data_IF_539920508332
#
_entry.id   IF_539920508332
#
_cell.length_a   1.000
_cell.length_b   1.000
_cell.length_c   1.000
_cell.angle_alpha   90.00
_cell.angle_beta   90.00
_cell.angle_gamma   90.00
#
_symmetry.space_group_name_H-M   'P 1'
#
loop_
_entity.id
_entity.type
_entity.pdbx_description
1 polymer ?
#
# COMPACT_ATOMS: atom_id res chain seq x y z
N UNK A 1 66.91 -59.07 -67.67
CA UNK A 1 66.38 -59.60 -66.19
C UNK A 1 66.61 -58.47 -65.74
N UNK A 2 67.56 -57.00 -65.95
CA UNK A 2 67.44 -56.24 -64.86
C UNK A 2 66.91 -55.08 -65.39
N UNK A 3 65.60 -54.81 -66.08
CA UNK A 3 64.67 -54.01 -66.16
C UNK A 3 63.31 -54.10 -65.20
N UNK A 4 63.30 -55.49 -65.03
CA UNK A 4 62.08 -55.49 -64.28
C UNK A 4 61.93 -55.66 -62.59
N UNK A 5 63.54 -55.40 -62.18
CA UNK A 5 63.79 -55.13 -60.52
C UNK A 5 63.59 -53.95 -60.09
N UNK A 6 63.84 -52.60 -61.24
CA UNK A 6 63.82 -51.45 -61.36
C UNK A 6 62.17 -50.91 -60.75
N UNK A 7 61.54 -51.38 -61.88
CA UNK A 7 60.15 -51.02 -61.76
C UNK A 7 59.26 -51.35 -60.48
N UNK A 8 59.54 -52.88 -59.72
CA UNK A 8 59.20 -52.77 -58.90
C UNK A 8 59.51 -52.26 -57.21
N UNK A 9 60.44 -51.78 -57.37
CA UNK A 9 60.88 -50.86 -56.43
C UNK A 9 60.52 -49.38 -56.05
N UNK A 10 60.44 -48.96 -57.67
CA UNK A 10 59.33 -47.90 -57.56
C UNK A 10 58.14 -47.53 -57.22
N UNK A 11 57.28 -48.54 -57.33
CA UNK A 11 56.12 -48.67 -56.63
C UNK A 11 55.90 -49.11 -55.62
N UNK A 12 57.06 -50.03 -54.63
CA UNK A 12 56.62 -49.45 -53.15
C UNK A 12 56.98 -48.12 -52.83
N UNK A 13 58.44 -47.58 -53.18
CA UNK A 13 58.43 -46.22 -52.92
C UNK A 13 57.15 -45.29 -52.80
N UNK A 14 56.35 -45.50 -53.70
CA UNK A 14 55.55 -44.70 -54.57
C UNK A 14 54.16 -45.07 -53.48
N UNK A 15 53.82 -45.89 -52.74
CA UNK A 15 53.14 -46.65 -51.91
C UNK A 15 53.25 -46.01 -50.31
N UNK A 16 54.09 -45.66 -50.28
CA UNK A 16 55.01 -45.37 -48.40
C UNK A 16 54.67 -43.89 -48.62
N UNK A 17 54.53 -43.14 -49.62
CA UNK A 17 54.55 -41.49 -49.19
C UNK A 17 52.96 -41.23 -48.94
N UNK A 18 52.05 -42.09 -49.08
CA UNK A 18 50.28 -41.99 -49.05
C UNK A 18 49.66 -42.62 -47.96
N UNK A 19 50.59 -42.13 -47.17
CA UNK A 19 49.85 -43.42 -45.70
C UNK A 19 50.33 -42.26 -44.43
N UNK A 20 50.42 -41.21 -44.59
CA UNK A 20 50.94 -40.64 -43.70
C UNK A 20 49.86 -38.60 -43.51
N UNK A 21 48.93 -38.56 -43.56
CA UNK A 21 47.95 -37.97 -42.95
C UNK A 21 46.43 -38.49 -42.12
N UNK A 22 47.38 -39.13 -40.96
CA UNK A 22 46.08 -39.66 -40.62
C UNK A 22 46.00 -38.28 -39.44
N UNK A 23 45.02 -37.57 -40.18
CA UNK A 23 44.27 -36.61 -38.79
C UNK A 23 44.04 -37.52 -37.87
N UNK A 24 44.36 -37.48 -36.85
CA UNK A 24 44.01 -38.22 -35.27
C UNK A 24 43.14 -37.49 -35.17
N UNK A 25 41.99 -37.09 -35.73
CA UNK A 25 40.22 -37.11 -35.28
C UNK A 25 39.99 -37.51 -34.16
N UNK A 26 40.13 -37.57 -32.72
CA UNK A 26 39.88 -37.95 -31.76
C UNK A 26 38.42 -38.11 -31.66
N UNK A 27 38.38 -39.42 -32.06
CA UNK A 27 36.36 -40.08 -31.61
C UNK A 27 36.45 -39.43 -30.10
N UNK A 28 34.97 -38.79 -29.90
CA UNK A 28 34.30 -38.26 -28.83
C UNK A 28 33.62 -40.21 -28.30
N UNK A 29 34.28 -40.74 -27.41
CA UNK A 29 33.22 -41.54 -27.06
C UNK A 29 32.05 -41.90 -26.23
N UNK A 30 31.43 -42.21 -26.44
CA UNK A 30 29.62 -42.27 -25.29
C UNK A 30 30.18 -42.15 -24.22
N UNK A 31 31.27 -43.29 -23.76
CA UNK A 31 31.57 -43.79 -22.02
C UNK A 31 32.79 -42.84 -21.28
N UNK A 32 33.23 -41.73 -22.20
CA UNK A 32 34.26 -40.69 -22.53
C UNK A 32 35.21 -41.64 -22.36
N UNK A 33 36.34 -40.56 -22.21
CA UNK A 33 37.68 -40.85 -22.91
C UNK A 33 38.53 -40.92 -21.75
N UNK A 34 39.23 -42.41 -21.84
CA UNK A 34 40.15 -42.72 -20.73
C UNK A 34 41.64 -41.94 -21.11
N UNK A 35 42.42 -41.65 -20.26
CA UNK A 35 43.64 -41.41 -19.99
C UNK A 35 44.14 -39.26 -20.62
N UNK A 36 42.54 -38.81 -19.97
CA UNK A 36 42.72 -37.23 -20.47
C UNK A 36 43.54 -36.93 -19.40
N UNK A 37 44.53 -35.85 -19.76
CA UNK A 37 45.05 -34.95 -19.06
C UNK A 37 44.65 -33.30 -19.19
N UNK A 38 44.74 -32.56 -18.28
CA UNK A 38 45.12 -31.08 -18.19
C UNK A 38 45.32 -30.20 -19.36
N UNK A 39 45.60 -31.02 -20.73
CA UNK A 39 46.46 -30.61 -21.76
C UNK A 39 45.36 -31.04 -23.09
N UNK A 40 44.05 -32.28 -22.74
CA UNK A 40 43.18 -32.63 -23.56
C UNK A 40 42.27 -31.29 -23.37
N UNK A 41 41.75 -31.15 -24.32
CA UNK A 41 40.45 -30.43 -24.57
C UNK A 41 39.45 -31.13 -25.39
N UNK A 42 38.40 -30.68 -25.39
CA UNK A 42 36.98 -30.67 -26.76
C UNK A 42 36.90 -29.13 -26.61
N UNK A 43 37.15 -28.85 -28.00
CA UNK A 43 37.28 -27.32 -28.62
C UNK A 43 38.36 -27.16 -29.78
N UNK A 44 38.24 -25.95 -29.92
CA UNK A 44 39.09 -25.31 -31.15
C UNK A 44 40.48 -25.12 -31.00
N UNK A 45 41.18 -25.44 -31.92
CA UNK A 45 42.48 -24.63 -31.32
C UNK A 45 42.95 -23.03 -32.11
N UNK A 46 41.90 -22.77 -32.73
CA UNK A 46 42.08 -21.12 -33.37
C UNK A 46 41.21 -20.54 -33.04
N UNK A 47 41.13 -18.99 -33.45
CA UNK A 47 40.30 -18.06 -32.85
C UNK A 47 38.67 -18.07 -33.47
N UNK A 48 38.44 -19.29 -33.42
CA UNK A 48 36.48 -19.27 -33.58
C UNK A 48 35.92 -20.22 -33.15
N UNK A 49 34.73 -19.84 -32.95
CA UNK A 49 33.61 -20.44 -31.76
C UNK A 49 33.77 -22.04 -32.04
N UNK A 50 33.41 -22.59 -30.58
CA UNK A 50 32.57 -24.11 -30.72
C UNK A 50 31.87 -23.89 -30.22
N UNK A 51 31.12 -25.10 -31.34
CA UNK A 51 29.90 -25.28 -31.96
C UNK A 51 29.16 -26.80 -31.22
N UNK A 52 27.95 -27.00 -30.10
CA UNK A 52 27.41 -28.04 -29.94
C UNK A 52 26.09 -27.49 -30.85
N UNK A 53 25.41 -28.92 -31.34
CA UNK A 53 24.44 -28.83 -31.92
C UNK A 53 23.27 -30.00 -32.32
N UNK A 54 22.31 -29.77 -32.67
CA UNK A 54 21.18 -30.79 -32.44
C UNK A 54 20.55 -30.59 -34.26
N UNK A 55 19.94 -31.13 -34.91
CA UNK A 55 19.78 -31.36 -36.20
C UNK A 55 20.75 -30.32 -36.95
N UNK A 56 22.02 -30.51 -37.43
CA UNK A 56 22.94 -29.82 -37.83
C UNK A 56 22.95 -29.75 -39.33
N UNK A 57 22.07 -30.54 -40.58
CA UNK A 57 21.41 -30.01 -41.61
C UNK A 57 20.02 -29.13 -41.72
N UNK A 58 19.80 -28.40 -40.99
CA UNK A 58 18.68 -27.94 -40.68
C UNK A 58 19.16 -26.40 -40.86
N UNK A 59 18.80 -25.22 -41.70
CA UNK A 59 19.10 -23.84 -41.70
C UNK A 59 19.06 -23.13 -40.14
N UNK A 60 18.36 -23.64 -38.98
CA UNK A 60 17.81 -23.20 -38.05
C UNK A 60 18.03 -24.30 -36.76
N UNK A 61 19.29 -25.37 -36.55
CA UNK A 61 19.84 -25.86 -35.86
C UNK A 61 19.77 -25.29 -34.24
N UNK A 62 18.87 -25.68 -32.97
CA UNK A 62 19.51 -26.27 -31.96
C UNK A 62 20.99 -26.39 -31.92
N UNK A 63 21.34 -24.76 -31.42
CA UNK A 63 22.84 -24.99 -30.91
C UNK A 63 22.95 -24.17 -29.42
N UNK A 64 24.52 -24.73 -28.57
CA UNK A 64 25.12 -24.17 -28.06
C UNK A 64 26.55 -23.49 -28.89
N UNK A 65 26.99 -22.43 -28.51
CA UNK A 65 28.15 -22.03 -28.59
C UNK A 65 29.02 -21.35 -27.60
N UNK A 66 30.13 -21.95 -27.45
CA UNK A 66 30.94 -21.18 -26.88
C UNK A 66 32.63 -20.73 -27.84
N UNK A 67 31.93 -18.94 -27.14
CA UNK A 67 32.75 -18.29 -28.45
C UNK A 67 34.37 -18.01 -28.05
N UNK A 68 34.98 -17.63 -29.32
CA UNK A 68 36.31 -17.36 -28.95
C UNK A 68 36.70 -16.37 -28.19
N UNK A 69 35.94 -16.07 -27.15
CA UNK A 69 36.01 -14.52 -26.19
C UNK A 69 35.23 -14.87 -24.96
N UNK A 70 34.82 -16.51 -25.08
CA UNK A 70 34.54 -16.92 -23.53
C UNK A 70 33.17 -16.63 -23.00
N UNK A 71 32.31 -16.15 -23.98
CA UNK A 71 30.46 -16.02 -24.25
C UNK A 71 30.32 -17.61 -24.25
N UNK A 72 29.15 -17.99 -23.50
CA UNK A 72 28.19 -19.35 -23.83
C UNK A 72 26.60 -18.96 -24.13
N UNK A 73 26.40 -19.32 -25.44
CA UNK A 73 25.53 -19.18 -25.69
C UNK A 73 23.97 -19.79 -26.23
N UNK A 74 22.96 -20.52 -25.83
CA UNK A 74 21.98 -21.07 -25.86
C UNK A 74 21.53 -20.54 -26.78
N UNK A 75 21.04 -20.62 -28.46
CA UNK A 75 20.03 -20.06 -29.30
C UNK A 75 19.02 -21.00 -29.29
N UNK A 76 17.74 -20.19 -29.53
CA UNK A 76 17.16 -20.50 -30.52
C UNK A 76 16.75 -20.20 -31.59
N UNK A 77 17.07 -18.78 -32.33
CA UNK A 77 17.17 -18.16 -33.53
C UNK A 77 17.37 -16.90 -33.13
N UNK A 78 18.38 -15.73 -33.92
CA UNK A 78 18.37 -14.59 -33.70
C UNK A 78 19.13 -13.91 -32.87
N UNK A 79 19.95 -14.16 -31.98
CA UNK A 79 20.57 -13.18 -31.47
C UNK A 79 22.02 -12.59 -32.01
N UNK A 80 21.55 -11.57 -31.85
CA UNK A 80 23.03 -10.21 -32.82
C UNK A 80 23.49 -9.48 -32.16
N UNK A 81 24.81 -9.49 -32.63
CA UNK A 81 26.39 -9.16 -32.14
C UNK A 81 26.88 -9.77 -31.00
N UNK A 82 26.46 -10.81 -30.43
CA UNK A 82 27.04 -11.93 -29.22
C UNK A 82 28.74 -12.49 -29.46
N UNK A 83 29.25 -11.92 -30.64
CA UNK A 83 30.22 -12.76 -30.76
C UNK A 83 31.27 -11.85 -30.45
N UNK A 84 30.92 -10.63 -29.92
CA UNK A 84 32.06 -10.03 -29.53
C UNK A 84 31.77 -9.47 -27.87
N UNK A 85 31.26 -10.05 -27.03
CA UNK A 85 30.57 -10.10 -25.85
C UNK A 85 32.14 -11.13 -24.84
N UNK A 86 32.67 -10.44 -23.94
CA UNK A 86 33.56 -11.09 -23.56
C UNK A 86 33.13 -12.05 -22.19
N UNK A 87 32.84 -12.99 -22.07
CA UNK A 87 32.38 -13.82 -20.45
C UNK A 87 30.93 -13.95 -20.08
N UNK A 88 30.13 -14.06 -21.43
CA UNK A 88 28.59 -13.82 -21.02
C UNK A 88 28.26 -14.90 -21.27
N UNK A 89 26.67 -15.15 -20.89
CA UNK A 89 25.48 -16.29 -20.08
C UNK A 89 24.58 -16.07 -21.25
N UNK A 90 24.21 -16.09 -22.65
CA UNK A 90 23.25 -15.55 -23.18
C UNK A 90 22.37 -16.84 -24.00
N UNK A 91 21.21 -17.06 -23.33
CA UNK A 91 19.88 -17.89 -23.68
C UNK A 91 18.97 -17.06 -23.98
N UNK A 92 18.13 -17.69 -25.78
CA UNK A 92 16.75 -17.42 -25.69
C UNK A 92 16.90 -16.98 -26.93
N UNK A 93 16.43 -15.69 -27.51
CA UNK A 93 16.02 -15.45 -29.29
C UNK A 93 15.85 -14.08 -29.11
N UNK A 94 16.59 -13.31 -30.23
CA UNK A 94 16.40 -11.97 -30.75
C UNK A 94 17.13 -11.20 -29.67
N UNK A 95 17.68 -11.79 -28.50
CA UNK A 95 18.67 -10.53 -27.61
C UNK A 95 19.44 -10.21 -28.44
N UNK A 96 19.57 -8.55 -28.33
CA UNK A 96 20.91 -7.49 -28.82
C UNK A 96 21.72 -7.50 -27.94
N UNK A 97 23.18 -7.60 -28.07
CA UNK A 97 24.46 -7.42 -26.88
C UNK A 97 25.67 -6.56 -28.22
N UNK A 98 26.19 -5.17 -27.58
CA UNK A 98 26.61 -4.35 -28.00
C UNK A 98 27.81 -4.84 -27.47
N UNK A 99 29.15 -4.39 -27.97
CA UNK A 99 30.56 -5.08 -27.95
C UNK A 99 31.15 -4.66 -25.88
N UNK A 100 30.31 -3.85 -25.40
CA UNK A 100 30.73 -3.54 -24.15
C UNK A 100 29.99 -4.25 -23.12
N UNK A 101 28.71 -5.18 -23.30
CA UNK A 101 28.19 -5.94 -22.78
C UNK A 101 28.62 -7.00 -21.88
N UNK A 102 29.86 -6.81 -21.95
CA UNK A 102 30.49 -8.29 -21.06
C UNK A 102 30.54 -8.68 -19.39
N UNK A 103 30.53 -9.65 -19.65
CA UNK A 103 29.93 -10.42 -17.83
C UNK A 103 28.93 -10.58 -18.12
N UNK A 104 28.22 -10.47 -18.91
CA UNK A 104 26.23 -10.13 -18.69
C UNK A 104 25.39 -11.59 -18.51
N UNK A 105 24.57 -11.58 -18.06
CA UNK A 105 23.43 -12.83 -18.10
C UNK A 105 22.30 -12.32 -18.61
N UNK A 106 22.14 -12.91 -19.73
CA UNK A 106 20.47 -12.77 -20.55
C UNK A 106 19.97 -13.92 -20.94
N UNK A 107 18.63 -13.83 -20.53
CA UNK A 107 17.59 -14.66 -20.90
C UNK A 107 16.48 -14.00 -21.44
N UNK A 108 15.39 -15.39 -22.17
CA UNK A 108 14.60 -14.81 -23.00
C UNK A 108 14.37 -13.84 -24.55
N UNK A 109 13.46 -12.98 -24.52
CA UNK A 109 13.23 -12.74 -25.78
C UNK A 109 13.34 -11.53 -25.89
N UNK A 110 13.95 -10.79 -27.01
CA UNK A 110 13.87 -9.36 -27.26
C UNK A 110 14.67 -8.28 -26.51
N UNK A 111 15.53 -8.87 -25.38
CA UNK A 111 16.12 -7.80 -24.73
C UNK A 111 17.58 -6.91 -25.64
N UNK A 112 17.15 -5.91 -25.18
CA UNK A 112 18.07 -5.10 -25.74
C UNK A 112 19.30 -4.30 -25.03
N UNK A 113 20.76 -4.63 -24.92
CA UNK A 113 21.73 -3.76 -24.88
C UNK A 113 22.81 -3.72 -25.69
N UNK A 114 22.49 -3.16 -26.47
CA UNK A 114 23.17 -2.80 -27.86
C UNK A 114 24.37 -1.52 -27.37
N UNK A 115 23.94 -0.66 -26.16
CA UNK A 115 24.36 -0.01 -25.51
C UNK A 115 24.74 0.09 -24.59
N UNK A 116 24.57 -1.05 -23.80
CA UNK A 116 24.44 -1.54 -22.19
C UNK A 116 26.57 -1.65 -22.14
N UNK A 117 26.62 -1.05 -20.77
CA UNK A 117 27.65 -1.51 -19.89
C UNK A 117 28.08 -2.57 -19.74
N UNK A 118 29.17 -3.16 -19.07
CA UNK A 118 29.49 -4.91 -18.81
C UNK A 118 28.93 -5.66 -17.24
N UNK A 119 28.48 -6.53 -16.96
CA UNK A 119 27.95 -7.27 -15.41
C UNK A 119 26.74 -6.72 -15.69
N UNK A 120 25.59 -6.71 -16.39
CA UNK A 120 24.21 -6.80 -16.29
C UNK A 120 23.64 -7.97 -16.57
N UNK A 121 22.29 -8.25 -15.07
CA UNK A 121 21.57 -9.79 -15.59
C UNK A 121 20.07 -8.77 -16.12
N UNK A 122 19.79 -9.85 -17.01
CA UNK A 122 18.58 -9.34 -17.61
C UNK A 122 18.01 -10.83 -18.05
N UNK A 123 16.77 -10.85 -17.84
CA UNK A 123 15.56 -11.90 -17.89
C UNK A 123 13.88 -11.34 -18.07
N UNK A 124 13.83 -12.12 -19.17
CA UNK A 124 12.61 -11.81 -19.72
C UNK A 124 12.13 -11.25 -20.46
N UNK A 125 11.17 -10.09 -21.30
CA UNK A 125 10.93 -9.77 -22.77
C UNK A 125 10.79 -8.62 -22.49
N UNK A 126 11.89 -8.24 -24.21
CA UNK A 126 11.77 -6.55 -24.50
C UNK A 126 12.49 -5.31 -23.04
N UNK A 127 13.22 -5.80 -22.43
CA UNK A 127 14.01 -4.93 -21.07
C UNK A 127 15.20 -4.78 -22.30
N UNK A 128 15.25 -3.36 -21.77
CA UNK A 128 16.44 -2.32 -22.46
C UNK A 128 17.37 -2.12 -21.56
N UNK A 129 18.51 -1.92 -21.84
CA UNK A 129 19.75 -1.87 -21.04
C UNK A 129 20.94 -0.89 -21.81
N UNK A 130 20.96 0.53 -21.71
CA UNK A 130 21.37 2.06 -22.54
C UNK A 130 22.16 2.68 -21.77
N UNK A 131 23.05 3.21 -22.45
CA UNK A 131 23.71 4.67 -21.94
C UNK A 131 25.08 4.16 -21.18
N UNK A 132 25.56 3.16 -21.79
CA UNK A 132 26.89 2.42 -20.84
C UNK A 132 26.05 2.19 -19.70
N UNK A 133 24.94 1.79 -19.69
CA UNK A 133 24.53 1.10 -17.73
C UNK A 133 25.20 -0.08 -17.34
N UNK A 134 25.81 -0.33 -16.56
CA UNK A 134 26.36 -1.54 -15.92
C UNK A 134 25.69 -1.95 -14.78
N UNK A 135 26.56 -2.75 -13.99
CA UNK A 135 26.10 -3.46 -12.86
C UNK A 135 24.64 -3.75 -12.35
N UNK A 136 24.26 -4.21 -13.24
CA UNK A 136 22.36 -3.50 -13.76
C UNK A 136 21.34 -5.21 -13.20
N UNK A 137 20.36 -5.01 -12.82
CA UNK A 137 19.15 -5.98 -13.27
C UNK A 137 18.27 -5.60 -13.48
N UNK A 138 17.75 -6.00 -14.65
CA UNK A 138 16.43 -5.76 -15.32
C UNK A 138 16.04 -7.57 -15.46
N UNK A 139 14.41 -7.68 -14.89
CA UNK A 139 13.84 -8.76 -14.77
C UNK A 139 12.34 -8.87 -14.83
N UNK A 140 11.34 -9.30 -16.60
CA UNK A 140 10.86 -9.14 -16.34
C UNK A 140 10.11 -8.40 -18.01
N UNK A 141 9.76 -7.51 -18.09
CA UNK A 141 9.02 -7.12 -19.56
C UNK A 141 9.02 -5.44 -19.27
N UNK A 142 9.74 -5.39 -20.67
CA UNK A 142 9.78 -4.01 -20.89
C UNK A 142 10.55 -3.36 -20.33
N UNK A 143 11.13 -3.16 -19.37
CA UNK A 143 11.83 -2.53 -18.19
C UNK A 143 13.14 -1.85 -18.85
N UNK A 144 12.92 -0.65 -18.77
CA UNK A 144 14.45 0.86 -18.80
C UNK A 144 15.45 1.03 -18.20
N UNK A 145 16.57 0.49 -18.09
CA UNK A 145 17.52 0.72 -18.08
C UNK A 145 18.83 1.91 -18.54
N UNK A 146 18.90 3.03 -17.59
CA UNK A 146 19.58 3.85 -18.08
C UNK A 146 21.12 4.31 -17.39
N UNK A 147 20.89 4.04 -16.64
CA UNK A 147 21.94 4.49 -15.29
C UNK A 147 22.55 2.75 -15.07
N UNK A 148 23.88 3.38 -13.82
CA UNK A 148 24.71 1.80 -13.53
C UNK A 148 24.06 1.50 -12.12
N UNK A 149 23.89 0.34 -11.54
CA UNK A 149 24.00 -0.20 -10.37
C UNK A 149 22.20 0.01 -10.22
N UNK A 150 21.43 -0.66 -11.01
CA UNK A 150 19.81 0.06 -11.07
C UNK A 150 19.15 -1.73 -10.77
N UNK A 151 17.96 -1.71 -10.36
CA UNK A 151 17.18 -2.80 -9.99
C UNK A 151 15.78 -3.07 -10.69
N UNK A 152 15.64 -3.06 -11.83
CA UNK A 152 14.33 -2.92 -12.55
C UNK A 152 14.08 -4.70 -12.41
N UNK A 153 12.31 -4.46 -11.25
CA UNK A 153 11.84 -5.62 -11.27
C UNK A 153 10.19 -5.85 -11.82
N UNK A 154 9.81 -6.19 -12.67
CA UNK A 154 8.47 -5.97 -12.95
C UNK A 154 8.27 -5.35 -14.69
N UNK A 155 7.35 -5.00 -14.79
CA UNK A 155 6.59 -4.41 -15.79
C UNK A 155 7.02 -3.19 -16.11
N UNK A 156 7.03 -2.40 -17.32
CA UNK A 156 7.37 -0.90 -17.53
C UNK A 156 7.85 -0.23 -16.56
N UNK A 157 9.30 -0.79 -15.85
CA UNK A 157 9.37 0.06 -15.13
C UNK A 157 10.78 0.73 -15.50
N UNK A 158 11.41 1.76 -15.52
CA UNK A 158 11.79 3.25 -16.21
C UNK A 158 13.07 3.66 -14.74
N UNK A 159 14.08 3.72 -15.42
CA UNK A 159 15.26 3.92 -13.90
C UNK A 159 16.51 4.67 -15.28
N UNK A 160 16.34 5.64 -14.49
CA UNK A 160 17.41 7.07 -15.00
C UNK A 160 18.56 7.63 -14.06
N UNK A 161 19.12 7.84 -12.98
CA UNK A 161 19.21 7.92 -12.11
C UNK A 161 20.17 6.86 -11.40
N UNK A 162 21.24 6.77 -10.60
CA UNK A 162 22.18 6.02 -9.96
C UNK A 162 21.84 4.59 -8.61
N UNK A 163 22.05 3.99 -8.52
CA UNK A 163 22.10 3.37 -7.33
C UNK A 163 20.04 3.70 -6.99
N UNK A 164 19.29 3.35 -8.32
CA UNK A 164 18.05 3.17 -8.21
C UNK A 164 16.96 1.71 -8.35
N UNK A 165 16.12 1.96 -7.90
CA UNK A 165 15.20 0.49 -8.39
C UNK A 165 13.99 0.70 -8.41
N UNK A 166 13.42 -0.23 -8.73
CA UNK A 166 11.56 -0.22 -9.08
C UNK A 166 11.28 -1.97 -9.13
N UNK A 167 10.53 -1.89 -8.20
CA UNK A 167 9.74 -3.18 -7.88
C UNK A 167 7.95 -2.88 -8.26
N UNK A 168 7.39 -3.65 -8.95
CA UNK A 168 5.83 -3.55 -9.47
C UNK A 168 5.51 -3.59 -11.39
N UNK A 169 4.85 -2.36 -11.67
CA UNK A 169 4.58 -2.17 -12.60
C UNK A 169 4.23 -0.67 -13.01
N UNK A 170 4.72 -0.45 -14.10
CA UNK A 170 4.54 1.31 -14.73
C UNK A 170 5.00 2.06 -13.38
N UNK A 171 6.22 1.84 -13.10
CA UNK A 171 6.95 2.81 -11.99
C UNK A 171 8.36 3.52 -13.12
N UNK A 172 8.48 4.90 -12.18
CA UNK A 172 10.15 5.49 -12.81
C UNK A 172 10.57 5.94 -11.48
N UNK A 173 11.78 5.78 -11.59
CA UNK A 173 12.67 6.36 -10.73
C UNK A 173 13.61 6.94 -10.95
N UNK A 174 13.63 8.16 -10.72
CA UNK A 174 14.68 9.53 -11.51
C UNK A 174 15.44 10.08 -10.58
N UNK A 175 14.71 9.72 -9.91
CA UNK A 175 15.77 10.62 -7.74
C UNK A 175 17.49 9.48 -7.98
N UNK A 176 18.34 10.28 -7.77
CA UNK A 176 19.26 9.58 -7.38
C UNK A 176 19.07 8.33 -5.79
N UNK A 177 19.50 7.15 -6.21
CA UNK A 177 19.54 6.25 -4.79
C UNK A 177 18.22 6.49 -4.27
N UNK A 178 16.73 6.53 -5.32
CA UNK A 178 15.55 6.30 -4.82
C UNK A 178 14.86 5.05 -5.40
N UNK A 179 14.08 4.63 -4.62
CA UNK A 179 13.53 3.21 -4.94
C UNK A 179 11.94 3.45 -4.95
N UNK A 180 11.32 2.68 -5.49
CA UNK A 180 10.00 2.69 -6.07
C UNK A 180 9.43 1.05 -5.87
N UNK A 181 8.40 1.14 -5.22
CA UNK A 181 7.36 -0.10 -4.75
C UNK A 181 5.90 0.15 -5.48
N UNK A 182 5.30 -0.91 -5.99
CA UNK A 182 3.95 -0.88 -6.42
C UNK A 182 3.35 -0.75 -7.93
N UNK A 183 2.34 0.30 -8.32
CA UNK A 183 1.97 0.08 -9.54
C UNK A 183 1.48 1.12 -10.03
N UNK A 184 1.43 1.80 -11.28
CA UNK A 184 1.21 2.94 -11.49
C UNK A 184 -0.79 2.51 -12.62
N UNK A 185 -1.41 3.75 -12.93
CA UNK A 185 -2.65 3.37 -13.07
C UNK A 185 -3.00 2.64 -14.22
N UNK A 186 -1.85 2.32 -14.89
CA UNK A 186 -2.02 2.08 -17.03
C UNK A 186 -2.05 2.97 -17.61
N UNK A 187 -1.96 2.61 -18.70
CA UNK A 187 -2.77 3.78 -19.73
C UNK A 187 -1.04 5.05 -19.79
N UNK A 188 -0.06 4.53 -19.14
CA UNK A 188 0.82 6.32 -18.91
C UNK A 188 0.84 6.66 -18.09
N UNK A 189 0.22 6.59 -17.26
CA UNK A 189 0.20 7.10 -15.80
C UNK A 189 1.18 6.21 -14.68
N UNK A 190 2.57 6.25 -14.71
CA UNK A 190 2.86 5.82 -13.98
C UNK A 190 3.06 6.48 -12.36
N UNK A 191 3.56 5.67 -11.51
CA UNK A 191 3.95 5.94 -9.48
C UNK A 191 5.45 6.44 -10.13
N UNK A 192 5.91 7.44 -9.87
CA UNK A 192 7.01 8.23 -10.24
C UNK A 192 7.88 8.98 -9.21
N UNK A 193 8.91 8.34 -8.86
CA UNK A 193 9.88 8.37 -7.72
C UNK A 193 10.66 9.23 -8.09
N UNK A 194 10.88 10.97 -8.06
CA UNK A 194 12.27 11.90 -8.70
C UNK A 194 12.34 12.24 -7.47
N UNK A 195 12.49 11.73 -6.02
CA UNK A 195 13.15 12.60 -4.81
C UNK A 195 14.23 11.68 -4.42
N UNK A 196 15.66 12.17 -4.39
CA UNK A 196 16.81 11.48 -3.94
C UNK A 196 16.59 11.27 -2.86
N UNK A 197 17.17 9.75 -2.59
CA UNK A 197 17.63 9.07 -1.47
C UNK A 197 16.71 9.13 -0.44
N UNK A 198 15.07 8.53 -1.12
CA UNK A 198 14.10 8.30 -1.18
C UNK A 198 13.25 6.56 -0.93
N UNK A 199 12.32 6.47 -0.69
CA UNK A 199 11.79 5.37 -0.92
C UNK A 199 10.68 5.28 -0.50
N UNK A 200 9.43 4.85 -1.61
CA UNK A 200 8.30 5.28 -2.33
C UNK A 200 7.23 3.76 -2.49
N UNK A 201 6.56 4.33 -2.11
CA UNK A 201 5.21 3.39 -1.94
C UNK A 201 4.00 3.74 -2.47
N UNK A 202 3.02 2.91 -3.57
CA UNK A 202 1.89 3.34 -3.70
C UNK A 202 1.33 2.61 -5.11
N UNK A 203 -0.07 2.01 -5.47
CA UNK A 203 -0.87 1.86 -6.14
C UNK A 203 -1.66 2.12 -7.22
N UNK A 204 -1.07 3.82 -7.45
CA UNK A 204 -1.52 4.68 -8.48
C UNK A 204 -0.35 5.39 -8.89
N UNK A 205 -1.03 6.38 -9.83
CA UNK A 205 -0.32 7.53 -9.79
C UNK A 205 0.69 8.47 -8.69
N UNK A 206 -0.29 8.55 -7.63
CA UNK A 206 -0.14 8.95 -6.67
C UNK A 206 0.42 8.19 -5.59
N UNK A 207 1.43 8.87 -4.64
CA UNK A 207 2.47 8.05 -3.62
C UNK A 207 1.42 7.68 -2.58
N UNK A 208 1.10 7.06 -1.90
CA UNK A 208 0.68 6.66 -0.54
C UNK A 208 1.36 6.78 0.13
N UNK A 209 3.07 6.36 0.37
CA UNK A 209 4.21 6.54 1.39
C UNK A 209 5.44 6.82 1.16
N UNK A 210 5.91 7.71 1.42
CA UNK A 210 7.37 8.21 1.56
C UNK A 210 8.22 7.77 2.35
N UNK A 211 9.34 7.32 2.30
CA UNK A 211 10.40 7.60 3.42
C UNK A 211 11.25 8.08 3.06
N UNK A 212 12.18 9.58 3.69
CA UNK A 212 12.92 10.30 3.02
C UNK A 212 13.48 11.04 4.48
N UNK A 213 14.94 11.27 4.67
CA UNK A 213 15.76 11.91 5.87
C UNK A 213 15.21 11.56 7.13
N UNK A 214 15.12 10.20 7.29
CA UNK A 214 14.77 9.52 8.65
C UNK A 214 12.97 9.89 8.40
N UNK A 215 12.06 10.38 7.75
CA UNK A 215 10.72 10.98 8.11
C UNK A 215 10.04 10.20 7.01
N UNK A 216 8.49 9.35 7.62
CA UNK A 216 7.51 8.53 6.91
C UNK A 216 6.75 9.93 6.25
N UNK A 217 6.18 9.96 5.31
CA UNK A 217 5.14 10.89 5.10
C UNK A 217 4.19 9.69 4.33
N UNK A 218 2.72 9.92 4.81
CA UNK A 218 1.64 9.16 4.17
C UNK A 218 0.79 9.88 3.84
N UNK A 219 0.47 9.97 2.58
CA UNK A 219 -0.49 10.99 1.72
C UNK A 219 0.41 12.16 1.21
N UNK A 220 1.65 12.33 1.60
CA UNK A 220 2.56 13.86 1.25
C UNK A 220 3.94 12.79 0.75
N UNK A 221 4.37 13.72 -0.14
CA UNK A 221 5.97 13.46 -0.49
C UNK A 221 7.19 14.56 0.25
N UNK A 222 6.61 15.35 1.22
CA UNK A 222 7.38 16.49 1.79
C UNK A 222 7.08 16.66 3.03
N UNK A 223 7.88 14.93 3.88
CA UNK A 223 7.18 15.47 5.38
C UNK A 223 7.89 16.34 6.34
N UNK A 224 7.64 16.93 6.68
CA UNK A 224 7.78 18.05 7.77
C UNK A 224 8.22 17.88 9.92
N UNK A 225 7.57 16.45 9.79
CA UNK A 225 7.77 15.43 11.01
C UNK A 225 8.02 14.14 10.79
N UNK A 226 9.04 13.64 11.63
CA UNK A 226 9.08 12.04 11.68
C UNK A 226 8.12 11.24 10.94
N UNK A 227 6.87 10.99 11.67
CA UNK A 227 5.66 11.07 10.99
C UNK A 227 4.69 12.18 10.56
N UNK A 228 4.46 12.43 9.36
CA UNK A 228 3.76 13.54 8.76
C UNK A 228 2.45 12.45 7.91
N UNK A 229 1.51 12.82 8.34
CA UNK A 229 0.22 12.11 7.90
C UNK A 229 -0.84 13.49 6.78
N UNK A 230 -1.21 13.57 5.68
CA UNK A 230 -1.80 13.94 5.46
C UNK A 230 -3.35 13.35 4.85
N UNK A 231 -4.20 13.46 5.81
CA UNK A 231 -5.45 13.43 6.16
C UNK A 231 -5.81 12.65 7.54
N UNK A 232 -6.67 12.04 7.50
CA UNK A 232 -7.54 11.39 9.27
C UNK A 232 -6.30 10.16 9.63
N UNK A 233 -6.08 10.23 10.57
CA UNK A 233 -5.80 8.64 11.26
C UNK A 233 -7.07 8.64 11.96
N UNK A 234 -7.24 7.17 11.91
CA UNK A 234 -8.06 6.32 12.85
C UNK A 234 -7.45 5.33 13.55
N UNK A 235 -7.14 5.66 15.10
CA UNK A 235 -6.68 4.79 16.02
C UNK A 235 -7.48 3.63 16.62
N UNK A 236 -8.27 2.54 16.37
CA UNK A 236 -8.97 1.78 16.48
C UNK A 236 -8.50 0.51 17.92
N UNK A 237 -8.99 0.24 18.48
CA UNK A 237 -9.55 -0.51 20.08
C UNK A 237 -8.35 0.00 20.74
N UNK A 238 -8.22 1.33 21.11
CA UNK A 238 -6.87 1.41 22.25
C UNK A 238 -7.40 0.94 23.55
N UNK A 239 -6.69 0.48 24.56
CA UNK A 239 -7.02 -0.25 25.74
C UNK A 239 -7.22 1.53 26.54
N UNK A 240 -8.49 0.82 27.22
CA UNK A 240 -8.91 2.03 28.58
C UNK A 240 -7.16 2.00 29.23
N UNK A 241 -7.01 3.38 29.77
CA UNK A 241 -5.75 3.41 30.73
C UNK A 241 -5.98 4.49 31.05
N UNK A 242 -4.71 4.73 32.64
CA UNK A 242 -4.46 6.31 32.87
C UNK A 242 -3.36 7.15 32.01
N UNK A 243 -3.80 8.33 31.76
CA UNK A 243 -2.17 8.78 30.83
C UNK A 243 -2.42 10.14 30.57
N UNK A 244 -1.90 10.73 30.26
CA UNK A 244 -1.93 12.33 29.59
C UNK A 244 -2.47 12.54 28.71
N UNK A 245 -3.59 13.14 28.17
CA UNK A 245 -4.27 13.60 27.33
C UNK A 245 -2.60 13.92 26.47
N UNK A 246 -3.31 13.98 24.67
CA UNK A 246 -2.89 13.76 23.47
C UNK A 246 -3.31 15.49 22.89
N UNK A 247 -2.72 16.59 22.67
CA UNK A 247 -3.41 17.54 22.23
C UNK A 247 -2.66 18.00 20.83
N UNK A 248 -3.39 18.69 19.78
CA UNK A 248 -3.02 18.88 18.60
C UNK A 248 -3.03 20.49 18.75
N UNK A 249 -1.50 20.99 18.33
CA UNK A 249 -1.05 22.48 17.51
C UNK A 249 -1.78 23.05 16.61
N UNK A 250 -1.87 24.36 16.72
CA UNK A 250 -2.01 24.56 15.17
C UNK A 250 -1.28 24.60 13.67
N UNK A 251 -0.16 23.62 13.78
CA UNK A 251 0.92 23.14 12.86
C UNK A 251 0.32 21.32 12.74
N UNK A 252 -0.63 21.34 13.43
CA UNK A 252 -1.34 19.78 13.11
C UNK A 252 -0.36 18.54 14.14
N UNK A 253 1.08 18.83 15.36
CA UNK A 253 1.63 18.20 15.73
C UNK A 253 1.02 17.76 17.14
N UNK A 254 1.02 16.20 16.96
CA UNK A 254 0.39 15.03 17.93
C UNK A 254 1.54 15.44 19.26
N UNK A 255 0.97 16.17 20.34
CA UNK A 255 1.41 16.37 21.54
C UNK A 255 1.30 16.43 22.70
N UNK A 256 1.76 15.71 23.74
CA UNK A 256 1.25 15.40 25.51
C UNK A 256 0.59 16.54 25.73
N UNK A 257 -0.38 16.73 26.79
CA UNK A 257 -0.75 18.00 26.72
C UNK A 257 -0.23 18.28 28.19
N UNK A 258 -0.15 19.62 28.22
CA UNK A 258 1.12 20.14 29.89
C UNK A 258 0.17 19.82 30.69
N UNK A 259 0.75 19.36 31.72
CA UNK A 259 -0.46 19.73 33.20
C UNK A 259 -0.75 20.95 33.50
N UNK A 260 -0.36 21.88 32.95
CA UNK A 260 -0.97 22.98 32.83
C UNK A 260 -3.09 23.17 32.33
N UNK A 261 -3.20 22.83 31.14
CA UNK A 261 -4.49 22.30 30.80
C UNK A 261 -5.02 21.94 31.12
N UNK A 262 -4.77 20.70 32.30
CA UNK A 262 -5.60 19.55 32.99
C UNK A 262 -5.86 21.11 34.39
N UNK A 263 -4.83 21.50 34.60
CA UNK A 263 -5.24 22.68 35.90
C UNK A 263 -5.77 23.37 35.57
N UNK A 264 -5.67 24.39 34.54
CA UNK A 264 -6.50 25.46 33.95
C UNK A 264 -8.37 24.68 33.90
N UNK A 265 -8.37 23.28 33.42
CA UNK A 265 -9.88 23.12 33.38
C UNK A 265 -10.72 22.53 34.50
N UNK A 266 -9.22 22.15 35.66
CA UNK A 266 -10.09 21.74 37.12
C UNK A 266 -9.85 23.35 37.90
N UNK A 267 -9.28 24.34 37.50
CA UNK A 267 -9.40 26.03 38.00
C UNK A 267 -11.00 26.21 37.92
N UNK A 268 -10.93 26.28 36.58
CA UNK A 268 -12.36 26.52 36.01
C UNK A 268 -13.49 25.79 36.27
N UNK A 269 -13.26 24.59 36.60
CA UNK A 269 -14.76 23.24 36.86
C UNK A 269 -14.91 24.35 39.01
N UNK A 270 -13.59 24.36 39.74
CA UNK A 270 -13.62 24.59 40.82
C UNK A 270 -14.37 26.48 40.95
N UNK A 271 -13.81 27.03 40.06
CA UNK A 271 -15.16 28.44 39.77
C UNK A 271 -16.14 28.70 39.91
N UNK A 272 -16.51 27.58 38.84
CA UNK A 272 -18.07 27.60 38.22
C UNK A 272 -18.45 26.95 39.28
N UNK A 273 -17.99 25.86 40.14
CA UNK A 273 -18.80 25.43 41.69
C UNK A 273 -18.52 26.49 42.38
N UNK A 274 -18.08 27.06 42.71
CA UNK A 274 -17.68 28.14 43.72
C UNK A 274 -19.38 29.52 43.43
N UNK A 275 -19.32 29.81 42.40
CA UNK A 275 -20.35 30.66 41.69
C UNK A 275 -21.20 29.99 42.30
N UNK A 276 -22.09 28.68 41.42
CA UNK A 276 -22.71 27.94 41.72
C UNK A 276 -23.34 27.91 43.27
N UNK A 277 -22.22 27.69 44.14
CA UNK A 277 -22.89 27.73 45.44
C UNK A 277 -23.01 29.16 46.06
N UNK A 278 -22.20 30.41 45.97
CA UNK A 278 -22.90 31.56 46.15
C UNK A 278 -23.40 31.56 45.90
N UNK A 279 -24.31 31.94 43.91
CA UNK A 279 -25.92 31.77 43.88
C UNK A 279 -26.56 30.79 44.59
N UNK A 280 -26.74 29.83 45.23
CA UNK A 280 -27.19 28.91 45.91
C UNK A 280 -27.28 30.03 47.34
N UNK A 281 -26.40 30.73 48.20
CA UNK A 281 -26.43 31.40 48.93
C UNK A 281 -27.25 31.96 49.07
N UNK A 282 -27.46 33.17 48.16
CA UNK A 282 -27.95 34.56 47.67
C UNK A 282 -29.55 33.94 47.79
N UNK A 283 -29.70 32.96 46.62
CA UNK A 283 -30.87 32.27 46.90
C UNK A 283 -31.44 31.66 48.07
N UNK A 284 -30.87 31.32 49.07
CA UNK A 284 -31.19 31.15 50.36
C UNK A 284 -31.50 31.98 51.35
N UNK A 285 -31.18 33.38 51.08
CA UNK A 285 -30.69 34.30 51.72
C UNK A 285 -32.25 35.47 51.22
N UNK A 286 -32.36 35.58 49.93
CA UNK A 286 -33.91 36.10 49.72
C UNK A 286 -34.94 35.23 49.55
N UNK A 287 -34.83 33.60 49.79
CA UNK A 287 -35.89 33.19 50.83
C UNK A 287 -36.02 33.69 51.82
N UNK A 288 -35.31 33.51 52.97
CA UNK A 288 -35.61 33.94 54.13
C UNK A 288 -36.04 35.79 54.50
N UNK A 289 -35.60 36.18 54.12
CA UNK A 289 -36.03 37.79 53.65
C UNK A 289 -37.43 37.71 53.16
N UNK A 290 -37.85 36.82 52.61
CA UNK A 290 -39.41 37.11 51.74
C UNK A 290 -40.28 36.41 53.23
N UNK A 291 -39.80 35.46 53.79
CA UNK A 291 -40.70 35.03 55.25
C UNK A 291 -40.22 36.06 55.80
N UNK A 292 -39.28 36.86 55.98
CA UNK A 292 -39.58 37.81 57.17
C UNK A 292 -40.65 38.75 56.98
N UNK A 293 -40.36 39.39 55.76
CA UNK A 293 -41.39 40.50 55.16
C UNK A 293 -43.16 39.69 55.02
N UNK A 294 -43.08 38.45 56.06
CA UNK A 294 -44.69 37.83 55.49
C UNK A 294 -45.22 38.51 54.03
N UNK A 295 -44.36 38.35 53.26
CA UNK A 295 -44.82 38.03 51.73
C UNK A 295 -45.48 36.41 51.79
N UNK A 296 -46.48 35.80 51.39
CA UNK A 296 -46.45 34.85 51.24
C UNK A 296 -46.38 34.67 50.12
N UNK A 297 -45.60 33.28 50.01
CA UNK A 297 -44.39 32.53 49.22
C UNK A 297 -45.54 31.75 48.35
N UNK A 298 -46.66 31.22 48.79
CA UNK A 298 -47.73 31.07 48.05
C UNK A 298 -48.07 30.86 46.46
N UNK A 299 -47.00 32.10 45.70
CA UNK A 299 -47.26 32.68 44.50
C UNK A 299 -45.82 31.82 43.79
N UNK A 300 -44.80 31.46 44.53
CA UNK A 300 -43.79 30.44 43.33
C UNK A 300 -43.58 28.67 43.91
N UNK A 301 -44.53 28.72 44.63
CA UNK A 301 -44.93 26.67 44.08
C UNK A 301 -45.45 26.66 42.69
N UNK A 302 -44.78 26.57 41.47
CA UNK A 302 -45.09 26.48 40.42
C UNK A 302 -45.57 24.97 39.54
N UNK A 303 -46.58 24.86 40.84
CA UNK A 303 -47.45 23.78 41.20
C UNK A 303 -49.19 24.09 40.27
N UNK A 304 -49.11 25.32 39.64
CA UNK A 304 -50.42 25.63 38.85
C UNK A 304 -50.13 25.33 37.24
N UNK A 305 -49.30 24.66 37.01
CA UNK A 305 -48.72 24.92 35.61
C UNK A 305 -48.59 23.17 35.30
N UNK A 306 -49.23 23.10 33.88
CA UNK A 306 -49.09 21.60 33.69
C UNK A 306 -47.59 21.27 33.39
N UNK A 307 -47.20 19.84 33.72
CA UNK A 307 -45.64 19.46 33.38
C UNK A 307 -45.94 18.25 32.72
N UNK A 308 -44.79 18.03 31.67
CA UNK A 308 -44.54 16.29 31.09
C UNK A 308 -43.27 16.91 31.61
N UNK A 309 -42.47 15.32 31.89
CA UNK A 309 -41.54 15.06 32.27
C UNK A 309 -40.93 14.03 31.19
N UNK A 310 -39.58 14.02 31.29
CA UNK A 310 -38.87 12.74 30.32
C UNK A 310 -39.09 11.56 31.04
N UNK A 311 -39.61 10.55 29.74
CA UNK A 311 -40.04 9.07 29.67
C UNK A 311 -38.44 7.91 30.48
N UNK A 312 -38.61 7.47 31.36
CA UNK A 312 -37.95 6.33 31.98
C UNK A 312 -37.98 5.00 31.91
N UNK A 313 -37.07 4.49 31.44
CA UNK A 313 -36.33 4.44 30.32
C UNK A 313 -35.62 5.25 29.57
N UNK A 314 -35.05 6.03 29.08
CA UNK A 314 -35.03 6.58 27.93
C UNK A 314 -33.46 6.67 27.14
N UNK A 315 -32.81 5.30 26.46
CA UNK A 315 -33.92 4.92 25.67
C UNK A 315 -34.55 3.84 26.34
N UNK A 316 -35.42 3.56 26.27
CA UNK A 316 -36.38 2.52 26.72
C UNK A 316 -36.81 0.83 26.09
N UNK A 317 -36.79 -0.38 26.88
CA UNK A 317 -36.88 -1.19 25.75
C UNK A 317 -37.90 -2.31 26.10
N UNK A 318 -39.03 -2.17 24.93
CA UNK A 318 -40.49 -2.32 24.91
C UNK A 318 -41.12 -1.66 25.36
N UNK A 319 -40.58 -0.75 26.46
CA UNK A 319 -41.54 -0.19 27.45
C UNK A 319 -40.77 0.86 28.45
N UNK A 320 -41.71 1.78 28.30
CA UNK A 320 -41.18 3.37 29.27
C UNK A 320 -42.56 4.19 30.27
N UNK A 321 -42.05 4.60 31.42
CA UNK A 321 -42.78 5.05 31.75
C UNK A 321 -43.10 6.98 31.74
N UNK A 322 -43.83 7.43 31.51
CA UNK A 322 -44.02 9.19 31.11
C UNK A 322 -45.05 9.42 32.82
N UNK A 323 -44.36 10.30 32.85
CA UNK A 323 -45.04 11.18 34.12
C UNK A 323 -45.60 12.69 33.94
N UNK A 324 -46.13 13.25 34.67
CA UNK A 324 -47.35 14.21 34.07
C UNK A 324 -47.74 14.84 34.99
N UNK A 325 -47.81 16.45 36.02
CA UNK A 325 -48.09 16.95 36.44
C UNK A 325 -49.61 17.65 35.79
N UNK A 326 -50.96 17.59 36.14
CA UNK A 326 -52.01 17.86 35.58
C UNK A 326 -52.68 19.27 37.14
N UNK A 327 -52.60 20.51 37.03
CA UNK A 327 -53.89 20.96 37.53
C UNK A 327 -54.91 20.93 37.49
N UNK A 328 -55.71 21.30 38.94
CA UNK A 328 -56.93 20.77 39.49
C UNK A 328 -58.46 20.92 38.09
N UNK A 329 -57.73 22.07 36.94
CA UNK A 329 -58.57 23.22 36.70
C UNK A 329 -58.60 22.48 35.15
N UNK A 330 -57.81 21.69 35.15
CA UNK A 330 -57.62 21.66 33.28
C UNK A 330 -59.01 19.95 33.11
N UNK A 331 -59.98 20.66 32.10
CA UNK A 331 -60.83 19.59 32.22
C UNK A 331 -60.57 18.56 30.72
N UNK A 332 -59.68 18.85 29.92
CA UNK A 332 -59.04 17.50 29.25
C UNK A 332 -57.64 17.60 29.17
N UNK A 333 -57.28 16.74 29.17
CA UNK A 333 -55.67 16.31 29.04
C UNK A 333 -55.38 14.85 28.04
N UNK A 334 -54.47 14.88 27.60
CA UNK A 334 -53.85 13.74 26.62
C UNK A 334 -52.10 13.81 26.18
N UNK A 335 -51.94 12.42 26.21
CA UNK A 335 -50.19 12.30 25.94
C UNK A 335 -50.70 11.19 24.08
N UNK A 336 -49.96 12.34 23.34
CA UNK A 336 -49.74 12.13 21.86
C UNK A 336 -48.60 11.50 21.79
N UNK A 337 -48.60 10.49 21.06
CA UNK A 337 -47.19 10.12 20.55
C UNK A 337 -46.96 10.02 19.29
N UNK A 338 -46.10 10.57 18.84
CA UNK A 338 -45.71 10.76 16.89
C UNK A 338 -44.47 10.25 16.67
N UNK A 339 -44.38 9.64 15.43
CA UNK A 339 -43.26 8.94 14.55
C UNK A 339 -42.46 10.44 14.14
N UNK A 340 -41.14 9.84 14.31
CA UNK A 340 -40.21 11.38 12.98
C UNK A 340 -41.40 12.27 11.64
N UNK A 341 -42.17 11.45 11.31
CA UNK A 341 -42.90 11.94 9.87
C UNK A 341 -44.04 12.43 10.63
N UNK A 342 -44.26 13.02 11.58
CA UNK A 342 -45.37 13.68 12.79
C UNK A 342 -46.58 12.94 12.31
N UNK A 343 -46.46 11.37 12.20
CA UNK A 343 -47.67 10.55 12.15
C UNK A 343 -48.19 10.08 13.87
N UNK A 344 -49.24 10.45 13.84
CA UNK A 344 -49.90 10.06 15.33
C UNK A 344 -49.78 8.37 15.44
N UNK A 345 -49.34 7.29 16.35
CA UNK A 345 -48.96 6.17 16.72
C UNK A 345 -50.15 6.15 18.01
N UNK A 346 -50.37 6.80 19.11
CA UNK A 346 -50.97 6.34 19.87
C UNK A 346 -51.25 7.92 20.96
N UNK A 347 -52.50 7.80 21.39
CA UNK A 347 -53.16 8.80 21.92
C UNK A 347 -53.76 7.98 23.72
N UNK A 348 -53.13 8.63 24.65
CA UNK A 348 -53.62 8.17 26.06
C UNK A 348 -54.45 9.18 26.48
N UNK A 349 -55.27 9.42 26.70
CA UNK A 349 -56.25 9.89 28.12
C UNK A 349 -55.79 10.15 29.47
N UNK A 350 -55.43 11.42 29.75
CA UNK A 350 -55.02 11.64 31.40
C UNK A 350 -56.29 11.76 32.34
N UNK A 351 -56.36 11.02 33.11
CA UNK A 351 -57.56 11.12 34.03
C UNK A 351 -57.47 11.86 34.92
N UNK A 352 -56.32 11.38 35.85
CA UNK A 352 -56.12 11.52 36.70
C UNK A 352 -55.09 13.00 36.92
N UNK A 353 -55.62 13.48 38.08
CA UNK A 353 -54.74 15.23 38.50
C UNK A 353 -53.55 15.18 39.48
N UNK A 354 -53.03 16.02 39.49
CA UNK A 354 -51.36 16.40 40.10
C UNK A 354 -50.53 15.18 39.52
N UNK A 355 -50.21 14.41 40.24
CA UNK A 355 -49.14 14.30 39.81
C UNK A 355 -49.37 12.99 39.33
N UNK A 356 -49.16 12.32 38.02
CA UNK A 356 -49.85 11.03 37.47
C UNK A 356 -48.34 10.56 36.58
N UNK A 357 -48.75 8.95 36.21
CA UNK A 357 -47.56 8.40 35.17
C UNK A 357 -48.62 7.30 34.14
N UNK A 358 -48.08 7.48 33.11
CA UNK A 358 -48.74 6.32 32.24
C UNK A 358 -47.56 5.30 32.09
N UNK A 359 -47.97 4.40 31.67
CA UNK A 359 -46.92 2.69 30.90
C UNK A 359 -47.19 3.32 29.68
N UNK A 360 -46.30 3.19 28.88
CA UNK A 360 -46.30 3.01 27.14
C UNK A 360 -45.75 1.96 26.53
N UNK A 361 -46.02 0.84 26.28
CA UNK A 361 -45.74 -0.26 25.62
C UNK A 361 -46.65 -0.58 24.24
N UNK A 362 -45.56 -1.70 23.49
CA UNK A 362 -46.57 -2.16 22.11
C UNK A 362 -46.06 -1.06 21.02
N UNK A 363 -45.48 -0.14 21.35
CA UNK A 363 -44.43 0.64 20.18
C UNK A 363 -43.04 -0.25 19.96
N UNK A 364 -43.10 -0.05 18.03
CA UNK A 364 -41.79 -0.76 17.88
C UNK A 364 -40.81 0.45 18.14
N UNK A 365 -39.56 -0.44 17.85
CA UNK A 365 -37.93 0.32 18.24
C UNK A 365 -37.98 1.69 17.12
N UNK A 366 -37.30 2.76 17.52
CA UNK A 366 -37.58 3.87 16.86
C UNK A 366 -37.63 5.13 17.67
N UNK A 367 -37.62 6.41 17.21
CA UNK A 367 -37.35 7.28 17.50
C UNK A 367 -38.65 7.95 17.44
N UNK A 368 -39.43 8.85 18.83
CA UNK A 368 -40.55 9.66 18.67
C UNK A 368 -40.98 10.60 19.40
N UNK A 369 -41.73 11.40 19.10
CA UNK A 369 -42.12 12.60 20.10
C UNK A 369 -43.42 12.33 20.45
N UNK A 370 -43.29 12.56 21.80
CA UNK A 370 -44.64 12.51 22.68
C UNK A 370 -45.02 14.22 23.85
N UNK A 371 -46.26 14.73 23.34
CA UNK A 371 -46.85 16.31 23.16
C UNK A 371 -47.81 15.92 24.30
N UNK A 372 -47.72 17.03 25.60
CA UNK A 372 -48.71 16.93 26.71
C UNK A 372 -49.74 18.04 26.00
N UNK A 373 -50.91 17.40 25.66
CA UNK A 373 -52.15 18.20 24.88
C UNK A 373 -53.27 18.25 26.07
N UNK A 374 -53.88 19.95 26.25
CA UNK A 374 -54.79 20.04 27.31
C UNK A 374 -55.60 21.28 26.24
N UNK A 375 -57.02 20.41 26.53
CA UNK A 375 -58.04 21.59 26.07
C UNK A 375 -57.95 21.82 24.37
N UNK A 376 -56.86 21.07 24.02
CA UNK A 376 -56.99 20.68 22.56
C UNK A 376 -55.45 21.61 22.02
N UNK A 377 -54.79 22.25 22.93
CA UNK A 377 -53.14 22.84 22.56
C UNK A 377 -52.29 21.73 23.58
N UNK A 378 -51.45 21.87 22.77
CA UNK A 378 -50.05 21.12 22.84
C UNK A 378 -49.62 22.54 24.11
N UNK A 379 -49.03 21.61 25.22
CA UNK A 379 -48.55 22.46 25.93
C UNK A 379 -46.84 22.22 26.13
N UNK A 380 -46.17 20.91 25.74
CA UNK A 380 -45.18 20.50 26.05
C UNK A 380 -44.77 19.06 25.30
N UNK A 381 -43.51 19.34 25.08
CA UNK A 381 -42.76 18.13 24.08
C UNK A 381 -41.72 17.25 24.37
N UNK A 382 -41.52 16.47 24.39
CA UNK A 382 -40.28 15.59 24.41
C UNK A 382 -40.44 14.50 23.44
N UNK A 383 -38.62 14.36 23.69
CA UNK A 383 -37.81 13.15 22.85
C UNK A 383 -38.14 11.74 23.91
N UNK A 384 -38.77 10.58 22.55
CA UNK A 384 -38.29 9.44 23.06
C UNK A 384 -37.96 8.35 22.56
N UNK A 385 -37.05 7.57 23.19
CA UNK A 385 -36.22 6.56 22.04
C UNK A 385 -36.81 5.05 22.86
N UNK A 386 -37.18 4.31 21.92
CA UNK A 386 -37.04 2.71 22.16
C UNK A 386 -36.65 1.72 21.19
N UNK A 387 -35.94 0.99 22.02
CA UNK A 387 -35.02 -0.24 21.41
C UNK A 387 -36.11 -1.45 21.08
N UNK A 388 -35.65 -2.37 20.45
CA UNK A 388 -36.37 -3.62 20.37
C UNK A 388 -35.56 -4.48 21.09
#
# INVERSE_FOLDING_TARGET
MKSKVLFLKSIVAATMIFSAAETNAQSWQVLGNGGITSSNYAGTVNAVPFYLRTNGSSSNPGQAILNEVGSFLVESVNNSNVVKTKGSIIAGSSNILGSNANSCMVSGWQNDLSDAGGANIVAGQANRVFKQASKSVALGWANTITASNQFAVGVGVELSSEYSGGFGIDLIATGNRSFVFGAGTGGGSKLTNNIPSSLMFGVSSTPTMLIQDQRVGIGTVAPTAILHTNGRVRMQNLPSGSGRALVVDANGNVMVANTVITKMAAEKETDFQNQIDELKNEITELKELLKQNKISIDLISDSSSPKLYQNTPNPGRGETTIKYYLPKDVKDASIGIYNISGQLIKTVSLKEKGNGSINISGIRGGSYVYNLNIDGKNIDSKKMLIQD
#
